data_IF_368980568440
#
_entry.id   IF_368980568440
#
_cell.length_a   1.000
_cell.length_b   1.000
_cell.length_c   1.000
_cell.angle_alpha   90.00
_cell.angle_beta   90.00
_cell.angle_gamma   90.00
#
_symmetry.space_group_name_H-M   'P 1'
#
loop_
_entity.id
_entity.type
_entity.pdbx_description
1 polymer ?
#
# COMPACT_ATOMS: atom_id res chain seq x y z
N UNK A 1 10.22 -18.72 13.63
CA UNK A 1 8.77 -18.44 13.13
C UNK A 1 9.26 -17.93 11.73
N UNK A 2 8.87 -18.42 10.41
CA UNK A 2 9.33 -17.61 9.06
C UNK A 2 8.79 -16.50 9.17
N UNK A 3 9.57 -15.30 8.67
CA UNK A 3 9.09 -14.11 7.84
C UNK A 3 7.88 -14.36 6.72
N UNK A 4 7.04 -13.67 7.20
CA UNK A 4 5.85 -13.73 5.78
C UNK A 4 6.77 -13.25 4.28
N UNK A 5 6.56 -13.60 3.72
CA UNK A 5 6.96 -13.61 2.40
C UNK A 5 6.33 -12.52 1.88
N UNK A 6 6.68 -11.80 0.38
CA UNK A 6 5.79 -10.67 0.02
C UNK A 6 5.11 -11.85 -0.52
N UNK A 7 4.67 -12.85 -1.29
CA UNK A 7 3.82 -13.66 -1.30
C UNK A 7 2.59 -13.50 -0.86
N UNK A 8 2.30 -13.43 0.70
CA UNK A 8 2.07 -13.87 2.03
C UNK A 8 0.54 -12.64 1.90
N UNK A 9 1.44 -11.43 1.07
CA UNK A 9 0.66 -10.17 1.00
C UNK A 9 -0.20 -10.21 -0.28
N UNK A 10 -0.34 -10.97 -1.25
CA UNK A 10 -1.32 -11.03 -2.22
C UNK A 10 -3.07 -10.99 -1.87
N UNK A 11 -3.07 -11.84 -0.97
CA UNK A 11 -4.47 -11.66 -0.21
C UNK A 11 -4.32 -10.55 0.46
N UNK A 12 -4.07 -9.71 0.72
CA UNK A 12 -4.43 -8.11 1.32
C UNK A 12 -4.32 -7.35 0.41
N UNK A 13 -3.83 -7.59 -0.77
CA UNK A 13 -4.19 -6.41 -1.99
C UNK A 13 -5.97 -6.32 -1.82
N UNK A 14 -6.48 -6.91 -1.86
CA UNK A 14 -7.71 -6.52 -1.94
C UNK A 14 -8.34 -5.46 -0.67
N UNK A 15 -8.03 -5.76 0.76
CA UNK A 15 -8.22 -4.77 1.80
C UNK A 15 -7.63 -3.52 1.40
N UNK A 16 -6.14 -3.45 0.56
CA UNK A 16 -5.66 -1.78 0.44
C UNK A 16 -6.77 -0.87 -0.52
N UNK A 17 -7.09 -1.91 -1.05
CA UNK A 17 -8.68 -1.04 -2.66
C UNK A 17 -9.46 -0.66 -1.88
N UNK A 18 -10.35 -1.84 -0.88
CA UNK A 18 -11.20 -1.26 -0.08
C UNK A 18 -11.24 -0.07 0.95
N UNK A 19 -9.82 -0.11 1.60
CA UNK A 19 -9.49 0.71 2.70
C UNK A 19 -9.73 2.30 1.66
N UNK A 20 -8.90 2.20 0.13
CA UNK A 20 -8.96 3.65 -0.62
C UNK A 20 -10.63 3.71 -1.11
N UNK A 21 -11.40 2.68 -1.48
CA UNK A 21 -12.50 2.82 -1.58
C UNK A 21 -13.34 3.46 -0.58
N UNK A 22 -13.50 2.82 0.58
CA UNK A 22 -13.73 3.44 1.35
C UNK A 22 -13.48 5.01 2.34
N UNK A 23 -12.60 5.41 1.69
CA UNK A 23 -12.38 6.94 2.16
C UNK A 23 -12.47 7.79 0.75
N UNK A 24 -13.04 7.10 0.23
CA UNK A 24 -13.56 7.80 -1.03
C UNK A 24 -12.23 8.40 -2.25
N UNK A 25 -11.52 7.96 -2.18
CA UNK A 25 -10.06 7.91 -2.74
C UNK A 25 -9.96 7.29 -4.54
N UNK A 26 -11.07 7.82 -4.91
CA UNK A 26 -11.50 6.92 -6.01
C UNK A 26 -10.16 6.46 -7.04
N UNK A 27 -9.67 7.83 -7.38
CA UNK A 27 -8.57 7.92 -7.64
C UNK A 27 -7.19 7.09 -7.75
N UNK A 28 -7.03 7.24 -6.12
CA UNK A 28 -6.20 6.34 -5.67
C UNK A 28 -6.15 5.13 -5.71
N UNK A 29 -7.44 4.61 -5.82
CA UNK A 29 -8.01 3.06 -5.72
C UNK A 29 -7.71 2.38 -7.42
N UNK A 30 -8.10 3.43 -8.30
CA UNK A 30 -7.62 3.57 -9.70
C UNK A 30 -6.45 3.33 -10.11
N UNK A 31 -5.44 3.63 -9.67
CA UNK A 31 -3.90 4.05 -9.72
C UNK A 31 -3.48 3.02 -9.35
N UNK A 32 -3.63 2.53 -7.86
CA UNK A 32 -3.38 1.49 -7.05
C UNK A 32 -3.75 0.07 -7.73
N UNK A 33 -4.97 0.14 -8.74
CA UNK A 33 -5.22 -1.26 -9.49
C UNK A 33 -4.54 -1.42 -10.90
N UNK A 34 -3.60 -0.19 -11.10
CA UNK A 34 -2.95 0.08 -12.50
C UNK A 34 -1.57 -0.63 -12.28
N UNK A 35 -1.07 -0.45 -10.81
CA UNK A 35 0.12 -0.73 -10.80
C UNK A 35 0.29 -2.64 -10.98
N UNK A 36 1.21 -3.16 -10.94
CA UNK A 36 1.52 -4.32 -11.14
C UNK A 36 1.74 -5.34 -10.00
N UNK A 37 1.08 -6.72 -9.94
CA UNK A 37 1.30 -7.27 -8.97
C UNK A 37 2.31 -7.03 -8.05
N UNK A 38 3.46 -6.81 -7.93
CA UNK A 38 4.63 -6.65 -7.39
C UNK A 38 4.87 -5.12 -6.40
N UNK A 39 4.62 -4.08 -7.02
CA UNK A 39 4.17 -3.24 -6.37
C UNK A 39 2.83 -3.25 -5.13
N UNK A 40 1.55 -3.52 -5.81
CA UNK A 40 0.48 -4.01 -4.77
C UNK A 40 0.90 -5.26 -3.33
N UNK A 41 2.15 -6.11 -3.77
CA UNK A 41 2.22 -6.51 -2.77
C UNK A 41 2.92 -5.98 -1.60
N UNK A 42 4.01 -5.37 -2.65
CA UNK A 42 4.89 -4.37 -1.37
C UNK A 42 3.80 -2.78 -0.91
N UNK A 43 2.93 -2.65 -1.43
CA UNK A 43 1.91 -1.62 -0.50
C UNK A 43 1.06 -2.46 1.17
N UNK A 44 0.66 -4.01 0.30
CA UNK A 44 0.20 -4.66 1.43
C UNK A 44 0.75 -5.10 2.00
N UNK A 45 2.00 -5.26 1.84
CA UNK A 45 2.91 -5.86 3.38
C UNK A 45 3.61 -4.39 4.11
N UNK A 46 3.84 -3.23 3.19
CA UNK A 46 4.05 -2.09 4.13
C UNK A 46 3.29 -1.59 5.09
N UNK A 47 1.85 -2.03 5.17
CA UNK A 47 1.05 -1.78 5.78
C UNK A 47 -0.08 -2.99 6.68
N UNK A 48 0.57 -4.19 5.83
CA UNK A 48 -0.31 -5.70 6.92
C UNK A 48 0.73 -5.82 7.60
N UNK A 49 2.25 -5.44 7.04
CA UNK A 49 3.15 -5.93 7.60
C UNK A 49 3.73 -6.06 9.52
N UNK A 50 3.14 -4.86 9.93
CA UNK A 50 3.33 -4.28 10.99
C UNK A 50 2.44 -4.88 12.03
N UNK A 51 2.37 -5.49 13.06
CA UNK A 51 1.32 -5.75 14.45
C UNK A 51 0.38 -4.70 14.83
N UNK A 52 0.98 -3.51 15.16
CA UNK A 52 0.13 -2.40 15.41
C UNK A 52 -0.57 -1.56 14.49
N UNK A 53 -1.74 -1.78 15.10
CA UNK A 53 -2.66 -0.91 14.32
C UNK A 53 -2.61 0.60 14.12
N UNK A 54 -2.15 1.57 15.04
CA UNK A 54 -2.19 2.81 14.96
C UNK A 54 -0.63 3.05 14.14
N UNK A 55 0.51 2.24 13.43
CA UNK A 55 1.25 2.19 12.47
C UNK A 55 0.61 1.82 11.30
N UNK A 56 -0.29 0.94 11.43
CA UNK A 56 -0.95 0.59 9.82
C UNK A 56 -1.49 1.92 9.82
N UNK A 57 -2.08 2.58 10.12
CA UNK A 57 -3.41 3.62 9.80
C UNK A 57 -1.71 5.22 9.27
N UNK A 58 -0.96 5.11 10.03
CA UNK A 58 0.20 5.89 9.64
C UNK A 58 0.55 5.53 8.09
N UNK A 59 0.66 4.03 8.49
CA UNK A 59 1.10 3.45 6.65
C UNK A 59 0.31 4.06 5.57
N UNK A 60 -0.94 3.62 6.21
CA UNK A 60 -2.07 4.23 4.92
C UNK A 60 -1.99 5.70 4.47
N UNK A 61 -2.34 6.28 5.87
CA UNK A 61 -2.18 7.54 5.60
C UNK A 61 -0.48 8.18 4.33
N UNK A 62 0.71 7.57 4.69
CA UNK A 62 1.46 7.81 3.98
C UNK A 62 1.56 7.05 2.31
N UNK A 63 0.90 6.09 2.21
CA UNK A 63 0.61 5.10 1.26
C UNK A 63 0.03 6.45 0.05
N UNK A 64 -1.20 6.97 0.78
CA UNK A 64 -2.17 8.08 0.45
C UNK A 64 -1.19 9.02 -0.78
N UNK A 65 -0.78 9.82 0.13
CA UNK A 65 0.41 10.98 -0.03
C UNK A 65 1.16 10.55 -1.18
N UNK A 66 1.80 9.33 -1.42
CA UNK A 66 2.98 8.92 -2.25
C UNK A 66 2.30 8.52 -3.60
N UNK A 67 1.13 7.89 -3.30
CA UNK A 67 -0.01 7.57 -4.83
C UNK A 67 -0.11 8.59 -5.48
N UNK A 68 -0.71 10.09 -4.25
CA UNK A 68 -1.45 11.08 -4.96
C UNK A 68 -0.03 11.92 -5.60
N UNK A 69 1.07 11.44 -4.93
CA UNK A 69 2.29 12.30 -5.67
C UNK A 69 2.41 11.33 -7.45
N UNK A 70 1.74 10.62 -7.35
CA UNK A 70 2.56 9.57 -8.71
C UNK A 70 3.02 8.81 -8.84
N UNK A 71 3.78 8.17 -7.30
CA UNK A 71 4.87 7.11 -7.53
C UNK A 71 3.90 5.90 -6.87
N UNK A 72 4.54 4.48 -7.64
CA UNK A 72 4.08 3.43 -7.31
C UNK A 72 4.71 2.71 -6.02
N UNK A 73 5.84 3.22 -5.57
CA UNK A 73 6.25 2.52 -4.54
C UNK A 73 6.99 3.63 -3.18
N UNK A 74 6.60 3.45 -2.28
CA UNK A 74 7.62 4.42 -1.19
C UNK A 74 9.42 4.49 -1.86
N UNK A 75 9.60 3.25 -1.55
CA UNK A 75 11.22 3.69 -3.00
C UNK A 75 11.26 4.60 -3.72
N UNK A 76 10.22 4.55 -4.36
CA UNK A 76 10.52 5.74 -6.15
C UNK A 76 10.14 7.19 -5.37
N UNK A 77 9.42 7.16 -3.98
CA UNK A 77 9.18 8.43 -3.40
C UNK A 77 10.41 9.04 -2.55
N UNK A 78 10.76 8.44 -1.93
CA UNK A 78 12.11 8.72 -1.42
C UNK A 78 13.34 9.13 -2.04
N UNK A 79 13.48 8.59 -3.18
CA UNK A 79 14.75 8.44 -3.97
C UNK A 79 14.50 9.92 -4.64
N UNK A 80 13.00 10.66 -4.60
CA UNK A 80 13.07 12.39 -5.28
C UNK A 80 13.48 13.20 -4.03
N UNK A 81 13.28 12.66 -2.76
CA UNK A 81 13.76 13.69 -1.62
C UNK A 81 15.54 14.01 -1.90
#
# INVERSE_FOLDING_TARGET
>A
MGMKSLADFEEKIPAVLEILVADGDQNLATFFTSLTPGYQREWARYIFGVKAVETQARHIEQMKIILAAGFKSKRAYDQRA
#
